data_IF_545670390194
#
_entry.id   IF_545670390194
#
_cell.length_a   1.000
_cell.length_b   1.000
_cell.length_c   1.000
_cell.angle_alpha   90.00
_cell.angle_beta   90.00
_cell.angle_gamma   90.00
#
_symmetry.space_group_name_H-M   'P 1'
#
loop_
_entity.id
_entity.type
_entity.pdbx_description
1 polymer ?
#
# COMPACT_ATOMS: atom_id res chain seq x y z
N UNK A 1 32.95 15.30 -32.52
CA UNK A 1 33.29 16.24 -30.82
C UNK A 1 33.47 17.35 -30.82
N UNK A 2 32.70 17.62 -29.90
CA UNK A 2 32.32 18.67 -29.04
C UNK A 2 31.16 18.72 -27.58
N UNK A 3 31.56 17.74 -26.71
CA UNK A 3 30.22 18.03 -25.77
C UNK A 3 30.59 18.75 -24.53
N UNK A 4 29.99 19.99 -24.93
CA UNK A 4 29.93 20.82 -24.05
C UNK A 4 29.37 20.52 -22.62
N UNK A 5 30.16 20.59 -21.25
CA UNK A 5 29.89 19.88 -20.11
C UNK A 5 29.69 21.10 -19.28
N UNK A 6 28.07 21.19 -19.07
CA UNK A 6 27.76 22.65 -18.07
C UNK A 6 28.43 22.24 -16.37
N UNK A 7 28.34 23.63 -16.17
CA UNK A 7 28.86 23.93 -14.77
C UNK A 7 28.36 22.34 -13.22
N UNK A 8 27.78 21.84 -13.89
CA UNK A 8 27.27 20.77 -12.80
C UNK A 8 27.47 19.48 -12.99
N UNK A 9 28.59 18.93 -14.04
CA UNK A 9 28.77 17.50 -14.68
C UNK A 9 28.03 16.55 -14.69
N UNK A 10 26.82 16.92 -15.01
CA UNK A 10 25.42 16.43 -15.20
C UNK A 10 25.41 16.85 -16.77
N UNK A 11 25.31 15.29 -17.78
CA UNK A 11 24.94 15.42 -19.32
C UNK A 11 23.87 16.49 -19.25
N UNK A 12 23.99 17.69 -20.28
CA UNK A 12 22.34 18.01 -20.91
C UNK A 12 22.35 17.26 -22.15
N UNK A 13 20.96 16.64 -21.70
CA UNK A 13 20.68 15.53 -22.80
C UNK A 13 19.44 17.03 -23.71
N UNK A 14 19.74 17.36 -24.78
CA UNK A 14 19.21 18.52 -25.45
C UNK A 14 17.98 17.99 -26.68
N UNK A 15 17.05 16.83 -25.67
CA UNK A 15 16.64 16.56 -26.51
C UNK A 15 16.18 16.20 -28.00
N UNK A 16 17.58 16.44 -28.97
CA UNK A 16 17.57 15.69 -30.12
C UNK A 16 18.13 14.51 -30.34
N UNK A 17 16.89 13.99 -31.42
CA UNK A 17 17.15 12.37 -31.55
C UNK A 17 18.16 12.28 -32.93
N UNK A 18 19.44 11.78 -31.78
CA UNK A 18 20.78 11.49 -32.47
C UNK A 18 20.75 9.78 -32.42
N UNK A 19 19.86 9.61 -33.73
CA UNK A 19 19.81 8.10 -34.20
C UNK A 19 20.10 6.97 -33.51
N UNK A 20 19.59 5.55 -33.59
CA UNK A 20 19.88 4.65 -33.64
C UNK A 20 21.11 4.53 -34.88
N UNK A 21 22.37 4.18 -34.46
CA UNK A 21 22.72 4.01 -35.64
C UNK A 21 23.48 2.86 -35.28
N UNK A 22 22.65 1.65 -36.22
CA UNK A 22 23.42 -0.08 -36.35
C UNK A 22 24.19 -0.38 -35.14
N UNK A 23 23.63 -1.39 -34.84
CA UNK A 23 24.60 -2.65 -34.38
C UNK A 23 23.92 -3.68 -34.67
N UNK A 24 24.68 -3.81 -35.69
CA UNK A 24 24.52 -5.23 -36.42
C UNK A 24 24.81 -6.46 -36.21
N UNK A 25 24.35 -7.59 -36.02
CA UNK A 25 24.33 -9.28 -35.99
C UNK A 25 24.76 -9.39 -34.43
N UNK A 26 24.09 -9.75 -33.52
CA UNK A 26 24.00 -11.24 -32.75
C UNK A 26 22.65 -11.91 -32.53
N UNK A 27 22.56 -12.51 -33.66
CA UNK A 27 21.38 -13.54 -33.74
C UNK A 27 21.15 -14.92 -32.30
N UNK A 28 20.83 -14.16 -31.49
CA UNK A 28 19.95 -14.36 -30.40
C UNK A 28 19.03 -13.69 -29.34
N UNK A 29 18.68 -12.53 -29.50
CA UNK A 29 17.94 -11.75 -28.81
C UNK A 29 16.35 -11.32 -28.36
N UNK A 30 15.46 -12.09 -29.84
CA UNK A 30 14.48 -12.24 -29.92
C UNK A 30 13.50 -12.72 -28.98
N UNK A 31 13.55 -13.41 -28.12
CA UNK A 31 12.88 -14.09 -27.01
C UNK A 31 12.79 -12.77 -25.90
N UNK A 32 13.84 -11.99 -25.68
CA UNK A 32 13.87 -10.92 -24.20
C UNK A 32 13.30 -9.71 -24.94
N UNK A 33 13.47 -9.39 -25.94
CA UNK A 33 12.21 -8.37 -26.87
C UNK A 33 10.69 -8.40 -26.86
N UNK A 34 10.22 -9.87 -27.12
CA UNK A 34 8.64 -10.11 -27.13
C UNK A 34 8.14 -10.23 -25.54
N UNK A 35 9.01 -10.85 -24.55
CA UNK A 35 8.76 -11.07 -23.40
C UNK A 35 8.67 -9.58 -22.91
N UNK A 36 9.74 -8.44 -22.83
CA UNK A 36 9.60 -7.41 -22.11
C UNK A 36 8.67 -6.48 -22.70
N UNK A 37 8.21 -6.51 -24.02
CA UNK A 37 6.66 -5.76 -24.26
C UNK A 37 5.58 -6.40 -24.03
N UNK A 38 5.70 -8.42 -23.63
CA UNK A 38 3.99 -8.36 -22.99
C UNK A 38 4.37 -8.12 -21.71
N UNK A 39 5.00 -7.57 -21.00
CA UNK A 39 5.21 -6.97 -19.31
C UNK A 39 4.85 -5.63 -19.38
N UNK A 40 5.18 -4.87 -20.49
CA UNK A 40 4.90 -3.64 -20.55
C UNK A 40 3.95 -3.72 -20.59
N UNK A 41 2.67 -4.54 -21.44
CA UNK A 41 1.51 -3.95 -22.20
C UNK A 41 0.68 -4.59 -20.84
N UNK A 42 1.21 -5.64 -20.32
CA UNK A 42 0.26 -6.13 -19.10
C UNK A 42 0.39 -4.86 -18.06
N UNK A 43 1.91 -4.18 -17.52
CA UNK A 43 2.11 -3.00 -16.52
C UNK A 43 0.81 -2.03 -17.43
N UNK A 44 0.65 -1.54 -18.65
CA UNK A 44 -0.14 -0.45 -18.44
C UNK A 44 -2.20 -0.97 -18.44
N UNK A 45 -2.05 -2.15 -19.13
CA UNK A 45 -3.38 -2.56 -18.59
C UNK A 45 -3.79 -2.48 -17.07
N UNK A 46 -2.69 -3.18 -16.34
CA UNK A 46 -3.43 -2.48 -14.78
C UNK A 46 -2.85 -1.41 -14.11
N UNK A 47 -2.75 -0.45 -14.94
CA UNK A 47 -2.88 1.07 -14.46
C UNK A 47 -3.94 1.67 -14.81
N UNK A 48 -4.63 1.26 -16.30
CA UNK A 48 -5.27 2.09 -16.72
C UNK A 48 -6.94 1.27 -16.07
N UNK A 49 -6.77 0.63 -15.30
CA UNK A 49 -7.93 -0.20 -14.22
C UNK A 49 -7.53 -0.38 -12.65
N UNK A 50 -7.45 1.17 -12.44
CA UNK A 50 -7.30 1.41 -10.82
C UNK A 50 -8.23 0.55 -9.99
N UNK A 51 -7.84 -0.06 -8.67
CA UNK A 51 -8.59 -0.83 -8.07
C UNK A 51 -9.90 0.23 -7.44
N UNK A 52 -10.98 -0.94 -7.55
CA UNK A 52 -12.05 0.13 -6.75
C UNK A 52 -12.26 0.39 -5.44
N UNK A 53 -11.68 -0.87 -4.49
CA UNK A 53 -11.95 -0.85 -3.42
C UNK A 53 -10.59 -0.28 -2.85
N UNK A 54 -10.28 0.09 -1.51
CA UNK A 54 -8.85 0.08 -0.61
C UNK A 54 -8.28 -1.09 -0.52
N UNK A 55 -7.75 -1.63 -0.92
CA UNK A 55 -7.08 -3.05 -0.10
C UNK A 55 -6.51 -2.40 1.44
N UNK A 56 -6.19 -1.33 2.00
CA UNK A 56 -5.63 -1.30 3.20
C UNK A 56 -6.73 -1.21 4.22
N UNK A 57 -5.93 -0.70 4.99
CA UNK A 57 -6.82 -0.84 6.88
C UNK A 57 -7.49 0.57 6.92
N UNK A 58 -7.89 1.18 7.54
CA UNK A 58 -8.71 1.88 8.30
C UNK A 58 -7.57 2.92 8.78
N UNK A 59 -7.83 4.24 8.96
CA UNK A 59 -6.92 5.23 9.95
C UNK A 59 -6.65 4.96 11.38
N UNK A 60 -8.03 4.19 11.88
CA UNK A 60 -8.10 3.65 13.00
C UNK A 60 -7.59 2.45 13.51
N UNK A 61 -6.70 1.54 12.39
CA UNK A 61 -6.21 1.03 12.85
C UNK A 61 -4.96 1.18 13.11
N UNK A 62 -4.30 1.76 12.10
CA UNK A 62 -3.08 2.49 12.49
C UNK A 62 -2.46 3.35 13.65
N UNK A 63 -3.71 4.30 13.80
CA UNK A 63 -3.08 4.60 15.80
C UNK A 63 -3.66 3.80 16.74
N UNK A 64 -4.41 2.47 16.43
CA UNK A 64 -4.31 1.44 17.45
C UNK A 64 -2.77 0.30 17.40
N UNK A 65 -1.94 0.76 16.57
CA UNK A 65 -0.62 0.30 16.97
C UNK A 65 0.01 0.13 18.28
N UNK A 66 0.40 -1.07 18.31
CA UNK A 66 1.64 -0.99 19.87
C UNK A 66 2.64 0.07 19.71
N UNK A 67 2.34 1.15 20.34
CA UNK A 67 3.45 1.30 20.64
C UNK A 67 4.92 1.03 21.60
N UNK A 68 6.32 1.59 20.94
CA UNK A 68 7.20 1.06 21.55
C UNK A 68 8.31 2.05 22.15
N UNK A 69 8.10 1.86 23.48
CA UNK A 69 8.88 3.26 24.31
C UNK A 69 10.67 3.00 23.99
N UNK A 70 10.91 4.41 23.76
CA UNK A 70 12.66 4.44 23.05
C UNK A 70 13.47 3.78 24.33
N UNK A 71 13.07 3.91 25.34
CA UNK A 71 14.19 2.72 26.59
C UNK A 71 14.14 1.93 25.91
N UNK A 72 13.86 0.74 25.09
CA UNK A 72 13.34 -0.30 24.59
C UNK A 72 13.96 -0.92 23.11
N UNK A 73 14.35 0.15 23.00
CA UNK A 73 14.53 0.72 21.27
C UNK A 73 16.45 0.17 21.51
N UNK A 74 17.04 -0.77 20.31
CA UNK A 74 18.75 -0.68 20.89
C UNK A 74 18.75 0.36 19.92
N UNK A 75 20.27 1.02 19.69
CA UNK A 75 20.67 1.96 19.14
C UNK A 75 21.11 1.38 17.55
N UNK A 76 21.20 -0.27 17.38
CA UNK A 76 21.36 -0.53 15.96
C UNK A 76 20.05 -0.97 14.91
N UNK A 77 18.94 -0.67 15.57
CA UNK A 77 17.90 -0.38 14.99
C UNK A 77 17.36 0.51 14.20
N UNK A 78 16.91 0.07 13.18
CA UNK A 78 16.27 0.85 11.71
C UNK A 78 15.12 0.91 11.32
N UNK A 79 14.16 1.43 10.50
CA UNK A 79 13.07 2.04 9.96
C UNK A 79 13.69 0.89 8.71
N UNK A 80 12.80 -0.13 8.48
CA UNK A 80 12.99 -0.85 7.16
C UNK A 80 12.95 -0.04 5.95
N UNK A 81 11.80 0.74 6.01
CA UNK A 81 11.77 1.59 5.20
C UNK A 81 11.97 3.01 4.36
N UNK A 82 12.84 3.24 4.99
CA UNK A 82 13.70 4.72 5.08
C UNK A 82 15.12 4.30 5.57
N UNK A 83 15.37 2.96 6.14
CA UNK A 83 17.30 3.13 6.48
C UNK A 83 17.08 3.90 7.80
N UNK A 84 16.63 4.56 8.35
CA UNK A 84 17.09 5.78 9.31
C UNK A 84 17.56 4.72 10.67
N UNK A 85 17.96 4.87 11.68
CA UNK A 85 18.03 4.69 12.83
C UNK A 85 17.13 5.33 13.32
N UNK A 86 15.99 4.71 14.59
CA UNK A 86 15.06 5.28 15.35
C UNK A 86 15.58 6.58 16.57
N UNK A 87 16.77 5.98 17.07
CA UNK A 87 17.00 6.81 17.99
C UNK A 87 18.00 7.98 17.31
N UNK A 88 17.83 8.06 16.30
CA UNK A 88 18.50 9.38 15.45
C UNK A 88 17.74 10.37 15.40
N UNK A 89 16.15 10.35 15.84
CA UNK A 89 15.38 11.60 15.67
C UNK A 89 15.07 11.23 17.24
N UNK A 90 14.68 12.92 17.91
CA UNK A 90 14.31 13.63 18.68
C UNK A 90 12.64 13.29 19.53
N UNK A 91 12.12 12.95 18.69
CA UNK A 91 10.44 12.16 19.01
C UNK A 91 10.59 10.83 18.26
N UNK A 92 10.94 9.67 18.30
CA UNK A 92 11.08 8.84 17.34
C UNK A 92 9.23 8.01 17.50
N UNK A 93 8.42 7.79 16.47
CA UNK A 93 7.07 7.10 17.02
C UNK A 93 7.46 6.03 16.24
N UNK A 94 7.84 5.15 17.13
CA UNK A 94 7.78 3.64 16.84
C UNK A 94 6.87 2.31 16.86
N UNK A 95 6.52 2.37 16.08
CA UNK A 95 5.19 1.01 15.98
C UNK A 95 5.43 -0.31 16.04
N UNK A 96 5.32 -1.03 16.61
CA UNK A 96 5.04 -2.67 16.15
C UNK A 96 4.11 -3.69 15.60
N UNK A 97 4.14 -3.90 14.50
CA UNK A 97 3.22 -4.89 13.66
C UNK A 97 2.70 -5.78 14.03
N UNK A 98 1.25 -6.22 14.23
CA UNK A 98 0.70 -7.81 14.77
C UNK A 98 1.23 -9.16 14.48
N UNK A 99 1.87 -9.11 13.13
CA UNK A 99 2.08 -9.92 12.64
C UNK A 99 3.44 -11.16 13.01
N UNK A 100 4.75 -9.60 13.78
CA UNK A 100 5.81 -10.49 14.70
C UNK A 100 6.29 -9.18 15.51
N UNK A 101 7.10 -9.66 16.44
CA UNK A 101 7.75 -8.82 17.21
C UNK A 101 8.78 -7.74 16.97
N UNK A 102 9.63 -8.63 16.09
CA UNK A 102 10.60 -7.75 15.37
C UNK A 102 10.36 -6.73 14.00
N UNK A 103 8.88 -6.60 13.87
CA UNK A 103 8.56 -6.17 12.50
C UNK A 103 8.30 -4.50 13.42
N UNK A 104 9.31 -3.79 13.37
CA UNK A 104 9.34 -2.48 13.98
C UNK A 104 9.43 -1.35 12.86
N UNK A 105 8.69 -0.31 12.73
CA UNK A 105 8.42 0.72 11.83
C UNK A 105 8.35 2.02 12.89
N UNK A 106 8.97 3.01 11.98
CA UNK A 106 8.55 4.44 12.09
C UNK A 106 6.44 4.24 11.66
N UNK A 107 5.96 5.07 12.53
CA UNK A 107 4.20 5.43 12.28
C UNK A 107 4.24 6.31 11.18
N UNK A 108 5.36 7.02 10.58
CA UNK A 108 4.97 7.75 9.50
C UNK A 108 5.46 6.97 8.30
N UNK A 109 6.45 6.15 8.60
CA UNK A 109 6.82 5.56 7.36
C UNK A 109 6.15 4.29 6.72
N UNK A 110 5.25 3.59 7.87
CA UNK A 110 4.83 2.52 7.91
C UNK A 110 2.76 2.95 7.51
N UNK A 111 2.16 4.11 7.87
CA UNK A 111 0.97 4.63 7.82
C UNK A 111 0.40 4.79 6.49
N UNK A 112 1.18 5.19 5.26
CA UNK A 112 0.82 5.59 3.64
C UNK A 112 0.80 3.77 3.42
N UNK A 113 1.95 2.88 3.71
CA UNK A 113 1.63 1.64 3.41
C UNK A 113 0.45 1.45 3.53
N UNK A 114 0.00 0.66 4.81
CA UNK A 114 -0.77 0.14 5.63
C UNK A 114 -2.00 0.92 4.72
N UNK A 115 -2.10 1.71 4.42
CA UNK A 115 -3.48 2.60 3.99
C UNK A 115 -3.95 2.53 2.37
N UNK A 116 -2.80 1.96 1.94
CA UNK A 116 -2.94 1.47 0.59
C UNK A 116 -2.73 0.18 -0.02
N UNK A 117 -2.10 -0.85 0.93
CA UNK A 117 -1.94 -1.77 0.22
C UNK A 117 -2.74 -2.90 1.98
N UNK A 118 -2.53 -2.55 2.94
CA UNK A 118 -3.16 -2.99 3.99
C UNK A 118 -2.46 -4.16 4.78
N UNK A 119 -0.93 -4.42 4.16
CA UNK A 119 0.10 -5.88 3.75
C UNK A 119 1.53 -5.01 4.53
N UNK A 120 1.52 -6.38 5.64
CA UNK A 120 3.38 -6.09 6.20
C UNK A 120 4.06 -5.81 4.82
N UNK A 121 5.31 -4.59 5.70
CA UNK A 121 6.69 -4.62 4.50
C UNK A 121 7.34 -5.66 4.40
N UNK A 122 7.46 -6.78 5.76
CA UNK A 122 8.39 -7.68 5.60
C UNK A 122 7.94 -9.14 5.51
N UNK A 123 6.93 -9.34 6.02
CA UNK A 123 6.26 -10.53 5.67
C UNK A 123 4.91 -10.68 4.78
N UNK A 124 4.45 -9.51 4.40
CA UNK A 124 3.49 -9.68 3.32
C UNK A 124 2.55 -9.96 4.16
N UNK A 125 1.99 -10.14 5.50
CA UNK A 125 0.66 -10.38 6.29
C UNK A 125 -0.27 -9.41 5.94
N UNK A 126 -1.41 -9.95 5.30
CA UNK A 126 -2.66 -8.54 5.22
C UNK A 126 -3.79 -8.54 6.66
N UNK A 127 -3.72 -7.15 7.13
CA UNK A 127 -4.19 -7.21 8.08
C UNK A 127 -5.80 -6.39 7.61
N UNK A 128 -5.70 -5.71 6.30
CA UNK A 128 -7.04 -5.57 5.23
C UNK A 128 -7.97 -6.78 5.83
N UNK A 129 -7.38 -7.56 4.75
CA UNK A 129 -8.20 -8.82 4.86
C UNK A 129 -8.96 -9.38 6.49
N UNK A 130 -8.39 -8.95 7.46
CA UNK A 130 -8.74 -9.67 8.61
C UNK A 130 -9.65 -8.36 9.36
N UNK A 131 -9.21 -7.21 9.03
CA UNK A 131 -10.21 -6.45 9.39
C UNK A 131 -11.96 -6.16 8.61
N UNK A 132 -11.80 -6.62 7.25
CA UNK A 132 -12.62 -6.73 6.36
C UNK A 132 -13.77 -7.61 7.35
N UNK A 133 -12.88 -8.90 7.13
CA UNK A 133 -13.67 -10.12 7.66
C UNK A 133 -14.57 -9.90 8.47
N UNK A 134 -13.47 -9.15 9.99
CA UNK A 134 -14.87 -8.50 11.24
C UNK A 134 -15.94 -7.89 10.69
N UNK A 135 -15.40 -6.74 10.35
CA UNK A 135 -16.60 -5.82 9.64
C UNK A 135 -17.63 -6.77 9.52
N UNK A 136 -17.47 -7.92 8.47
CA UNK A 136 -18.36 -8.28 7.48
C UNK A 136 -19.07 -9.18 8.53
N UNK A 137 -18.97 -9.95 9.57
CA UNK A 137 -19.04 -10.75 10.75
C UNK A 137 -20.34 -9.65 11.20
N UNK A 138 -19.64 -8.18 12.11
CA UNK A 138 -20.41 -7.54 12.78
C UNK A 138 -21.91 -6.88 11.92
N UNK A 139 -21.37 -6.75 10.74
CA UNK A 139 -22.77 -6.52 9.88
C UNK A 139 -23.97 -7.45 9.88
N UNK A 140 -22.68 -8.45 9.47
CA UNK A 140 -24.42 -9.75 9.63
C UNK A 140 -24.98 -10.20 10.83
N UNK A 141 -23.82 -10.12 11.94
CA UNK A 141 -24.74 -10.30 13.41
C UNK A 141 -25.81 -9.31 14.11
N UNK A 142 -25.41 -7.96 13.44
CA UNK A 142 -26.24 -6.66 13.59
C UNK A 142 -27.82 -7.23 12.46
N UNK A 143 -27.60 -7.01 11.16
CA UNK A 143 -28.49 -7.88 10.31
C UNK A 143 -29.85 -8.83 10.99
N UNK A 144 -29.02 -9.68 11.65
CA UNK A 144 -29.79 -11.47 12.14
C UNK A 144 -30.52 -11.01 13.60
N UNK A 145 -29.96 -10.12 14.32
CA UNK A 145 -30.70 -8.92 15.35
C UNK A 145 -31.69 -8.31 15.45
N UNK A 146 -31.68 -7.91 13.76
CA UNK A 146 -32.89 -6.58 13.50
C UNK A 146 -33.88 -7.93 13.09
N UNK A 147 -33.49 -8.66 12.25
CA UNK A 147 -34.57 -9.89 11.35
C UNK A 147 -35.46 -10.93 12.94
N UNK A 148 -34.64 -10.92 13.91
CA UNK A 148 -35.12 -12.18 14.61
C UNK A 148 -36.05 -11.12 16.34
N UNK A 149 -36.04 -10.12 16.35
CA UNK A 149 -36.69 -9.61 16.95
C UNK A 149 -38.91 -9.57 16.56
N UNK A 150 -39.03 -10.18 15.65
CA UNK A 150 -40.32 -10.32 15.26
C UNK A 150 -41.24 -11.31 16.34
N UNK A 151 -41.54 -11.16 17.40
CA UNK A 151 -42.67 -11.83 18.29
C UNK A 151 -43.46 -11.33 18.55
N UNK A 152 -44.68 -10.53 17.83
CA UNK A 152 -45.37 -9.71 17.98
C UNK A 152 -45.95 -8.79 16.42
N UNK A 153 -47.18 -9.45 16.19
CA UNK A 153 -48.42 -9.29 15.07
C UNK A 153 -48.24 -8.42 13.86
N UNK A 154 -48.11 -8.94 12.58
CA UNK A 154 -48.84 -8.16 11.92
C UNK A 154 -49.04 -6.71 11.48
N UNK A 155 -48.94 -5.65 10.96
CA UNK A 155 -49.93 -4.78 10.68
C UNK A 155 -48.43 -4.25 9.36
N UNK A 156 -48.44 -5.07 8.13
CA UNK A 156 -48.14 -4.05 6.62
C UNK A 156 -48.75 -2.92 6.63
N UNK A 157 -48.64 -2.18 7.14
CA UNK A 157 -49.47 -1.21 7.43
C UNK A 157 -48.55 0.53 7.89
N UNK A 158 -46.90 0.75 7.37
CA UNK A 158 -46.34 2.46 8.08
C UNK A 158 -45.37 2.57 6.59
N UNK A 159 -45.55 2.32 5.38
CA UNK A 159 -44.35 3.07 4.20
C UNK A 159 -44.71 3.56 3.69
N UNK A 160 -46.62 4.20 3.58
CA UNK A 160 -46.79 5.20 2.30
C UNK A 160 -47.44 6.46 2.66
N UNK A 161 -46.43 7.43 3.60
CA UNK A 161 -46.63 8.47 4.16
C UNK A 161 -45.77 9.65 4.53
N UNK A 162 -44.92 9.88 3.04
CA UNK A 162 -44.03 11.03 3.35
C UNK A 162 -44.02 11.61 1.85
N UNK A 163 -44.98 11.73 1.52
CA UNK A 163 -44.56 12.53 -0.19
C UNK A 163 -46.17 12.83 -0.70
N UNK A 164 -47.07 14.03 0.33
CA UNK A 164 -48.20 14.36 0.91
C UNK A 164 -48.47 15.41 0.84
#
# INVERSE_FOLDING_TARGET
>A
MRHQTGDNGFPVHDGRDEGLADVAENEDATGGVGLLSSMIGLLLREAEMPPREVEGVGESFCDALERVPTSSLKPSQACPICSNPFLDDPYPLVVRLPCHTSHLFDLECVRPWLRLRGTCPLDRTDFGKKERERERERIERLKKKRSGNGDGEDEDEEWDGMYG
#
